data_IF_523639253612
#
_entry.id   IF_523639253612
#
_cell.length_a   1.000
_cell.length_b   1.000
_cell.length_c   1.000
_cell.angle_alpha   90.00
_cell.angle_beta   90.00
_cell.angle_gamma   90.00
#
_symmetry.space_group_name_H-M   'P 1'
#
loop_
_entity.id
_entity.type
_entity.pdbx_description
1 polymer ?
#
# COMPACT_ATOMS: atom_id res chain seq x y z
N UNK A 1 -54.11 20.80 30.93
CA UNK A 1 -53.35 22.17 30.65
C UNK A 1 -52.90 22.00 28.88
N UNK A 2 -53.30 22.73 28.16
CA UNK A 2 -53.37 23.19 26.52
C UNK A 2 -51.93 23.88 26.34
N UNK A 3 -50.64 23.51 26.29
CA UNK A 3 -49.44 24.65 25.84
C UNK A 3 -49.84 24.78 24.51
N UNK A 4 -50.20 26.62 24.39
CA UNK A 4 -49.85 27.08 22.93
C UNK A 4 -49.09 27.82 23.12
N UNK A 5 -47.52 27.46 21.98
CA UNK A 5 -46.76 27.93 21.46
C UNK A 5 -47.00 29.47 21.21
N UNK A 6 -46.31 30.33 22.21
CA UNK A 6 -46.41 31.70 22.39
C UNK A 6 -45.26 32.91 21.07
N UNK A 7 -44.88 32.41 20.55
CA UNK A 7 -43.97 32.89 19.21
C UNK A 7 -44.56 32.18 17.58
N UNK A 8 -45.03 32.60 16.99
CA UNK A 8 -45.15 32.27 15.88
C UNK A 8 -44.05 32.16 15.10
N UNK A 9 -43.84 31.33 14.19
CA UNK A 9 -42.47 31.28 13.67
C UNK A 9 -41.94 31.69 12.71
N UNK A 10 -41.15 32.69 12.34
CA UNK A 10 -40.69 33.99 11.67
C UNK A 10 -40.13 32.88 10.41
N UNK A 11 -40.93 32.53 9.65
CA UNK A 11 -40.79 32.21 8.15
C UNK A 11 -40.61 33.05 6.96
N UNK A 12 -38.85 33.08 7.25
CA UNK A 12 -38.80 34.07 6.20
C UNK A 12 -38.45 33.77 5.07
N UNK A 13 -38.82 33.91 3.68
CA UNK A 13 -39.22 33.48 2.06
C UNK A 13 -37.92 33.21 1.97
N UNK A 14 -36.59 32.30 2.31
CA UNK A 14 -35.15 32.88 1.73
C UNK A 14 -35.58 31.64 0.53
N UNK A 15 -35.73 32.79 -0.37
CA UNK A 15 -35.97 31.86 -1.85
C UNK A 15 -34.54 31.19 -2.30
N UNK A 16 -34.08 29.87 -1.88
CA UNK A 16 -32.79 29.36 -2.67
C UNK A 16 -32.97 28.57 -3.96
N UNK A 17 -31.58 29.42 -4.67
CA UNK A 17 -31.47 29.59 -5.89
C UNK A 17 -30.95 27.74 -5.99
N UNK A 18 -32.08 26.94 -6.72
CA UNK A 18 -31.35 25.77 -6.87
C UNK A 18 -29.97 25.37 -7.75
N UNK A 19 -29.86 26.49 -8.52
CA UNK A 19 -28.38 26.62 -8.81
C UNK A 19 -27.28 26.28 -7.44
N UNK A 20 -27.59 27.41 -7.00
CA UNK A 20 -26.65 27.47 -5.27
C UNK A 20 -26.94 26.66 -4.47
N UNK A 21 -27.79 25.73 -4.71
CA UNK A 21 -27.93 24.84 -3.71
C UNK A 21 -27.49 23.72 -4.43
N UNK A 22 -27.50 23.43 -5.64
CA UNK A 22 -26.66 22.09 -6.30
C UNK A 22 -25.13 22.33 -6.03
N UNK A 23 -24.58 23.50 -6.27
CA UNK A 23 -23.54 23.86 -6.24
C UNK A 23 -22.77 23.39 -5.01
N UNK A 24 -24.00 24.10 -3.61
CA UNK A 24 -23.27 23.85 -2.43
C UNK A 24 -23.44 22.53 -2.15
N UNK A 25 -24.09 21.60 -2.68
CA UNK A 25 -24.83 20.18 -2.41
C UNK A 25 -23.16 19.09 -2.98
N UNK A 26 -22.89 19.60 -4.40
CA UNK A 26 -22.15 19.15 -4.66
C UNK A 26 -20.65 19.40 -4.18
N UNK A 27 -20.09 20.41 -4.07
CA UNK A 27 -18.99 20.91 -2.94
C UNK A 27 -18.95 20.35 -1.55
N UNK A 28 -19.63 20.07 -0.92
CA UNK A 28 -19.83 20.01 0.74
C UNK A 28 -20.34 18.19 1.15
N UNK A 29 -21.12 17.83 0.04
CA UNK A 29 -21.36 15.96 0.07
C UNK A 29 -20.40 15.15 0.31
N UNK A 30 -19.95 14.75 1.68
CA UNK A 30 -19.08 13.89 2.07
C UNK A 30 -19.10 12.60 1.12
N UNK A 31 -20.41 12.24 0.50
CA UNK A 31 -20.92 10.81 -0.36
C UNK A 31 -20.32 11.15 -1.68
N UNK A 32 -19.68 12.27 -1.98
CA UNK A 32 -19.08 12.41 -3.39
C UNK A 32 -17.91 13.01 -2.93
N UNK A 33 -17.40 13.08 -2.18
CA UNK A 33 -15.99 13.32 -1.74
C UNK A 33 -14.81 11.90 -1.85
N UNK A 34 -15.89 10.81 -1.15
CA UNK A 34 -15.68 9.66 -0.70
C UNK A 34 -15.56 8.60 -2.19
N UNK A 35 -16.40 9.18 -3.18
CA UNK A 35 -16.65 8.28 -4.08
C UNK A 35 -15.70 8.97 -5.17
N UNK A 36 -14.81 10.14 -5.41
CA UNK A 36 -14.01 10.73 -5.66
C UNK A 36 -12.51 9.93 -5.20
N UNK A 37 -12.24 9.48 -4.21
CA UNK A 37 -11.42 9.32 -3.72
C UNK A 37 -11.03 7.67 -3.95
N UNK A 38 -12.03 6.78 -3.71
CA UNK A 38 -12.45 5.79 -4.47
C UNK A 38 -11.89 5.48 -5.96
N UNK A 39 -12.56 6.10 -6.60
CA UNK A 39 -12.02 6.81 -8.17
C UNK A 39 -10.49 6.64 -8.20
N UNK A 40 -9.82 7.29 -7.44
CA UNK A 40 -8.48 8.08 -7.31
C UNK A 40 -7.76 6.75 -6.95
N UNK A 41 -7.87 5.53 -6.03
CA UNK A 41 -7.48 4.66 -5.61
C UNK A 41 -7.96 3.42 -6.38
N UNK A 42 -9.05 3.12 -7.43
CA UNK A 42 -8.84 2.67 -8.61
C UNK A 42 -7.51 2.88 -9.54
N UNK A 43 -7.77 3.92 -9.83
CA UNK A 43 -6.32 4.83 -11.04
C UNK A 43 -5.23 4.35 -10.68
N UNK A 44 -4.82 4.36 -9.40
CA UNK A 44 -3.58 3.91 -8.53
C UNK A 44 -3.60 2.39 -8.83
N UNK A 45 -4.75 2.19 -8.80
CA UNK A 45 -4.65 0.58 -8.78
C UNK A 45 -4.22 -0.37 -10.09
N UNK A 46 -4.58 0.69 -11.03
CA UNK A 46 -4.25 0.71 -12.50
C UNK A 46 -2.91 0.89 -13.04
N UNK A 47 -2.11 1.76 -12.62
CA UNK A 47 -1.17 2.13 -12.39
C UNK A 47 -0.21 0.98 -11.99
N UNK A 48 -0.60 0.63 -10.86
CA UNK A 48 0.36 -0.63 -9.99
C UNK A 48 0.31 -1.84 -10.76
N UNK A 49 -0.94 -1.94 -11.34
CA UNK A 49 -1.14 -3.16 -12.65
C UNK A 49 -0.36 -3.10 -13.72
N UNK A 50 -0.45 -1.86 -14.06
CA UNK A 50 0.22 -1.46 -15.23
C UNK A 50 2.09 -1.70 -14.94
N UNK A 51 2.31 -1.27 -14.30
CA UNK A 51 3.64 -1.46 -13.82
C UNK A 51 4.14 -2.65 -13.48
N UNK A 52 3.16 -3.81 -13.15
CA UNK A 52 3.54 -5.31 -13.00
C UNK A 52 3.39 -6.22 -14.16
N UNK A 53 3.35 -5.48 -15.12
CA UNK A 53 4.03 -5.54 -16.42
C UNK A 53 5.29 -5.70 -16.66
N UNK A 54 6.18 -4.95 -16.67
CA UNK A 54 7.31 -4.17 -16.45
C UNK A 54 8.16 -5.54 -16.31
N UNK A 55 9.65 -5.56 -16.60
CA UNK A 55 10.56 -5.90 -15.99
C UNK A 55 10.91 -5.61 -14.57
N UNK A 56 11.29 -6.52 -13.34
CA UNK A 56 11.58 -5.52 -12.36
C UNK A 56 13.08 -5.82 -12.11
N UNK A 57 13.89 -5.24 -11.80
CA UNK A 57 15.03 -4.61 -10.94
C UNK A 57 15.21 -4.54 -9.54
N UNK A 58 16.26 -5.79 -9.44
CA UNK A 58 16.24 -5.55 -7.81
C UNK A 58 17.46 -5.59 -7.16
N UNK A 59 18.06 -4.08 -6.69
CA UNK A 59 19.17 -4.67 -5.95
C UNK A 59 19.01 -5.31 -4.98
N UNK A 60 19.88 -6.61 -4.54
CA UNK A 60 20.30 -7.40 -3.26
C UNK A 60 21.21 -6.94 -2.23
N UNK A 61 21.94 -6.57 -1.38
CA UNK A 61 22.84 -6.55 -0.52
C UNK A 61 22.82 -7.20 0.69
N UNK A 62 23.36 -7.73 0.98
CA UNK A 62 23.81 -8.67 2.46
C UNK A 62 25.34 -8.39 2.89
N UNK A 63 25.06 -7.94 4.59
CA UNK A 63 26.39 -8.77 5.25
C UNK A 63 26.23 -9.34 6.22
N UNK A 64 26.53 -10.23 6.25
CA UNK A 64 26.39 -11.60 7.41
C UNK A 64 27.65 -11.33 8.17
N UNK A 65 28.11 -11.56 9.45
CA UNK A 65 29.10 -11.83 10.47
C UNK A 65 28.69 -13.52 10.88
N UNK A 66 30.10 -13.83 10.71
CA UNK A 66 30.02 -15.06 11.24
C UNK A 66 30.98 -15.61 12.60
N UNK A 67 30.57 -16.02 13.63
CA UNK A 67 31.51 -16.42 14.38
C UNK A 67 31.51 -17.93 14.35
N UNK A 68 33.08 -18.46 14.20
CA UNK A 68 33.21 -19.51 14.18
C UNK A 68 34.53 -20.20 15.43
N UNK A 69 34.06 -21.03 15.98
CA UNK A 69 35.03 -22.08 17.67
C UNK A 69 34.75 -23.25 17.28
N UNK A 70 36.05 -24.22 18.06
CA UNK A 70 35.28 -25.24 17.80
C UNK A 70 36.79 -26.37 18.60
N UNK A 71 36.76 -27.52 18.73
CA UNK A 71 37.86 -28.03 19.19
C UNK A 71 38.83 -28.80 17.80
N UNK A 72 39.68 -28.18 17.29
CA UNK A 72 40.44 -28.72 16.01
C UNK A 72 40.58 -30.30 16.23
N UNK A 73 40.16 -31.07 15.03
CA UNK A 73 40.45 -32.39 14.95
C UNK A 73 42.18 -32.21 14.32
N UNK A 74 42.74 -33.26 15.38
CA UNK A 74 44.27 -33.39 14.80
C UNK A 74 44.31 -34.11 13.56
N UNK A 75 45.18 -33.38 12.71
CA UNK A 75 45.18 -33.80 11.36
C UNK A 75 46.59 -34.74 11.55
N UNK A 76 46.39 -35.65 11.71
CA UNK A 76 47.44 -37.02 11.47
C UNK A 76 48.00 -37.14 10.27
N UNK A 77 47.77 -36.18 9.10
CA UNK A 77 48.37 -36.19 7.78
C UNK A 77 49.14 -34.74 7.83
N UNK A 78 50.69 -34.72 6.75
CA UNK A 78 50.83 -33.70 6.81
C UNK A 78 51.14 -34.14 5.29
N UNK A 79 50.72 -33.25 4.25
CA UNK A 79 51.26 -33.44 2.96
C UNK A 79 52.38 -32.53 2.08
N UNK A 80 53.47 -33.42 1.94
CA UNK A 80 54.44 -32.68 2.00
C UNK A 80 55.27 -33.12 0.59
N UNK A 81 55.69 -31.62 -0.68
CA UNK A 81 56.14 -32.44 -2.17
C UNK A 81 57.47 -32.65 -2.03
N UNK A 82 57.99 -33.86 -2.38
CA UNK A 82 59.46 -34.56 -2.27
C UNK A 82 59.34 -34.86 -3.75
N UNK A 83 60.62 -34.40 -4.24
CA UNK A 83 60.66 -34.78 -5.69
C UNK A 83 59.59 -34.82 -6.64
N UNK A 84 58.61 -33.57 -6.41
CA UNK A 84 57.50 -33.14 -7.30
C UNK A 84 56.59 -34.38 -7.13
N UNK A 85 56.33 -34.96 -6.32
CA UNK A 85 55.32 -36.06 -5.74
C UNK A 85 54.67 -35.84 -4.52
N UNK A 86 53.44 -35.64 -4.19
CA UNK A 86 53.11 -35.49 -2.55
C UNK A 86 52.89 -36.63 -2.40
N UNK A 87 53.68 -36.60 -0.64
CA UNK A 87 53.89 -37.60 -0.20
C UNK A 87 53.00 -37.28 1.20
N UNK A 88 52.52 -38.22 1.81
CA UNK A 88 51.45 -37.83 3.22
C UNK A 88 52.46 -38.17 4.23
N UNK A 89 52.48 -37.82 5.01
CA UNK A 89 53.53 -38.32 6.44
C UNK A 89 52.40 -38.14 7.51
N UNK A 90 52.68 -39.03 8.88
CA UNK A 90 52.19 -38.92 9.70
C UNK A 90 52.56 -37.48 10.95
N UNK A 91 51.66 -36.96 11.43
CA UNK A 91 52.30 -36.06 12.10
C UNK A 91 52.68 -36.06 13.88
N UNK A 92 53.88 -36.18 13.76
CA UNK A 92 54.19 -36.91 15.37
C UNK A 92 53.46 -36.74 16.77
N UNK A 93 52.64 -35.49 16.55
CA UNK A 93 52.58 -34.95 17.69
C UNK A 93 51.21 -33.98 17.16
N UNK A 94 50.21 -34.26 16.41
CA UNK A 94 49.03 -33.78 16.57
C UNK A 94 48.48 -32.65 16.41
N UNK A 95 49.54 -31.63 16.49
CA UNK A 95 49.74 -30.33 16.71
C UNK A 95 49.13 -29.10 15.02
N UNK A 96 48.00 -29.30 14.80
CA UNK A 96 47.42 -28.40 14.11
C UNK A 96 46.55 -27.36 14.98
N UNK A 97 47.40 -26.51 14.91
CA UNK A 97 46.89 -25.26 15.45
C UNK A 97 45.55 -24.79 14.56
N UNK A 98 44.57 -24.81 14.97
CA UNK A 98 43.09 -24.36 14.02
C UNK A 98 43.17 -23.11 14.71
N UNK A 99 43.35 -21.86 13.87
CA UNK A 99 42.32 -20.73 14.26
C UNK A 99 41.13 -20.50 14.40
N UNK A 100 40.56 -21.50 14.79
CA UNK A 100 39.58 -22.30 15.29
C UNK A 100 39.17 -22.17 16.74
N UNK A 101 39.95 -22.68 17.34
CA UNK A 101 40.15 -23.42 19.02
C UNK A 101 39.44 -22.37 19.53
N UNK A 102 38.90 -22.96 20.68
CA UNK A 102 38.09 -22.20 21.12
C UNK A 102 36.45 -22.28 21.46
N UNK A 103 36.19 -22.09 22.62
CA UNK A 103 34.69 -22.34 23.05
C UNK A 103 33.74 -21.25 22.76
N UNK A 104 32.53 -21.11 23.20
CA UNK A 104 31.24 -20.70 22.68
C UNK A 104 31.61 -18.82 23.17
N UNK A 105 32.32 -18.41 23.73
CA UNK A 105 33.09 -17.00 23.92
C UNK A 105 33.86 -16.77 23.11
N UNK A 106 34.50 -17.39 22.42
CA UNK A 106 35.64 -17.38 21.49
C UNK A 106 34.88 -17.19 20.07
N UNK A 107 34.11 -17.67 19.75
CA UNK A 107 33.23 -17.77 18.52
C UNK A 107 32.14 -16.64 18.59
N UNK A 108 31.63 -16.03 19.92
CA UNK A 108 31.47 -14.70 20.43
C UNK A 108 32.41 -13.74 19.77
N UNK A 109 32.98 -13.92 20.59
CA UNK A 109 34.65 -12.74 20.36
C UNK A 109 34.59 -12.70 18.89
N UNK A 110 35.16 -13.49 17.84
CA UNK A 110 34.73 -13.46 16.58
C UNK A 110 33.99 -12.94 16.23
N UNK A 111 32.41 -13.19 16.07
CA UNK A 111 31.20 -12.58 15.87
C UNK A 111 31.68 -11.12 15.79
N UNK A 112 32.11 -10.76 16.98
CA UNK A 112 32.10 -9.06 17.71
C UNK A 112 33.46 -8.75 17.02
N UNK A 113 34.62 -9.13 16.90
CA UNK A 113 35.96 -8.60 16.25
C UNK A 113 35.41 -8.66 14.61
N UNK A 114 34.62 -8.98 13.85
CA UNK A 114 34.71 -8.90 12.68
C UNK A 114 35.64 -9.77 11.57
N UNK A 115 36.08 -10.58 12.30
CA UNK A 115 37.23 -11.36 11.73
C UNK A 115 36.50 -12.49 10.48
N UNK A 116 35.75 -12.95 10.38
CA UNK A 116 34.49 -13.48 9.39
C UNK A 116 33.50 -12.44 8.79
N UNK A 117 33.74 -11.52 8.40
CA UNK A 117 32.54 -10.91 7.39
C UNK A 117 32.36 -11.60 5.91
N UNK A 118 31.04 -11.73 5.58
CA UNK A 118 30.53 -12.19 4.28
C UNK A 118 29.52 -11.20 4.00
N UNK A 119 30.10 -10.82 2.58
CA UNK A 119 29.15 -9.51 1.60
C UNK A 119 28.76 -9.92 0.39
N UNK A 120 27.70 -9.64 -0.12
CA UNK A 120 26.82 -10.20 -1.03
C UNK A 120 26.33 -8.89 -1.77
N UNK A 121 26.68 -8.50 -2.90
CA UNK A 121 25.57 -7.52 -3.85
C UNK A 121 25.35 -8.70 -5.07
N UNK A 122 24.19 -7.91 -5.67
CA UNK A 122 23.56 -8.92 -6.89
C UNK A 122 22.51 -7.46 -7.20
N UNK A 123 22.71 -8.24 -8.49
CA UNK A 123 21.36 -7.66 -9.70
C UNK A 123 20.31 -8.69 -9.87
N UNK A 124 19.39 -8.52 -9.26
CA UNK A 124 18.01 -9.70 -9.94
C UNK A 124 17.70 -9.00 -10.94
N UNK A 125 17.22 -9.52 -12.26
CA UNK A 125 16.43 -9.08 -13.39
C UNK A 125 15.60 -10.27 -13.71
N UNK A 126 14.20 -10.08 -13.07
CA UNK A 126 13.50 -10.74 -13.55
C UNK A 126 12.42 -10.06 -14.79
N UNK A 127 12.26 -10.94 -16.12
CA UNK A 127 11.60 -10.37 -16.87
C UNK A 127 10.15 -11.93 -17.19
N UNK A 128 8.98 -10.88 -17.06
CA UNK A 128 7.44 -11.60 -17.00
C UNK A 128 7.34 -12.21 -18.59
N UNK A 129 7.66 -13.60 -19.57
CA UNK A 129 7.60 -13.67 -20.40
C UNK A 129 6.01 -14.21 -20.82
N UNK A 130 5.42 -13.84 -22.05
CA UNK A 130 4.06 -14.39 -21.89
C UNK A 130 3.10 -13.75 -20.74
N UNK A 131 3.00 -12.59 -20.01
CA UNK A 131 2.64 -12.22 -18.74
C UNK A 131 1.10 -12.14 -18.68
N UNK A 132 0.59 -13.07 -19.47
CA UNK A 132 -0.82 -13.54 -19.77
C UNK A 132 -2.09 -12.93 -18.72
N UNK A 133 -1.63 -13.06 -16.83
CA UNK A 133 -2.45 -12.62 -15.82
C UNK A 133 -1.88 -11.32 -15.77
N UNK A 134 -0.84 -10.90 -15.89
CA UNK A 134 -0.80 -9.44 -15.77
C UNK A 134 -1.47 -8.53 -16.63
N UNK A 135 -1.58 -9.01 -18.23
CA UNK A 135 -2.66 -8.52 -18.99
C UNK A 135 -4.15 -8.32 -18.81
N UNK A 136 -4.56 -9.68 -18.23
CA UNK A 136 -5.68 -9.73 -18.06
C UNK A 136 -6.03 -9.06 -16.77
N UNK A 137 -4.90 -8.63 -15.32
CA UNK A 137 -5.17 -7.51 -14.33
C UNK A 137 -5.72 -6.38 -14.92
N UNK A 138 -4.21 -5.61 -15.68
CA UNK A 138 -4.25 -4.35 -16.45
C UNK A 138 -6.14 -4.09 -17.18
N UNK A 139 -6.04 -5.26 -17.69
CA UNK A 139 -7.91 -5.47 -18.44
C UNK A 139 -8.83 -5.05 -17.61
N UNK A 140 -8.76 -5.95 -16.17
CA UNK A 140 -9.62 -5.53 -14.96
C UNK A 140 -9.38 -4.28 -14.34
N UNK A 141 -8.27 -3.84 -14.08
CA UNK A 141 -8.26 -2.74 -13.32
C UNK A 141 -8.79 -1.65 -14.20
N UNK A 142 -8.57 -1.33 -15.56
CA UNK A 142 -9.25 -0.54 -16.50
C UNK A 142 -10.96 -0.58 -16.57
N UNK A 143 -11.45 -1.33 -16.31
CA UNK A 143 -13.05 -2.03 -16.07
C UNK A 143 -13.24 -1.29 -15.01
N UNK A 144 -12.78 -1.66 -13.66
CA UNK A 144 -12.93 -1.24 -12.51
C UNK A 144 -12.87 0.80 -12.26
N UNK A 145 -11.85 1.14 -12.93
CA UNK A 145 -11.86 2.60 -13.18
C UNK A 145 -13.04 3.68 -14.01
N UNK A 146 -13.08 2.51 -15.00
CA UNK A 146 -14.34 3.30 -15.51
C UNK A 146 -15.86 3.00 -14.65
N UNK A 147 -15.97 1.73 -14.16
CA UNK A 147 -17.00 1.77 -13.28
C UNK A 147 -17.55 2.69 -12.14
N UNK A 148 -15.96 3.16 -11.68
CA UNK A 148 -15.77 4.29 -10.76
C UNK A 148 -16.55 5.43 -11.11
N UNK A 149 -15.99 5.74 -12.09
CA UNK A 149 -16.26 7.34 -13.07
C UNK A 149 -18.20 7.06 -12.79
N UNK A 150 -18.50 5.85 -13.72
CA UNK A 150 -19.90 6.18 -13.97
C UNK A 150 -20.45 5.85 -12.65
N UNK A 151 -20.02 5.41 -11.42
CA UNK A 151 -20.45 5.48 -10.06
C UNK A 151 -20.53 6.81 -9.76
N UNK A 152 -19.69 7.54 -9.79
CA UNK A 152 -19.51 9.50 -9.69
C UNK A 152 -20.47 9.57 -10.39
N UNK A 153 -20.39 9.79 -11.96
CA UNK A 153 -21.61 10.59 -12.23
C UNK A 153 -23.06 10.23 -11.76
N UNK A 154 -23.09 9.12 -11.24
CA UNK A 154 -24.66 8.65 -11.32
C UNK A 154 -25.16 9.16 -9.62
N UNK A 155 -23.59 9.37 -8.95
CA UNK A 155 -24.07 9.95 -7.70
C UNK A 155 -24.13 11.74 -7.53
N UNK A 156 -23.74 12.44 -8.87
CA UNK A 156 -23.76 13.23 -9.07
C UNK A 156 -25.05 13.31 -9.59
N UNK A 157 -26.17 13.33 -10.66
CA UNK A 157 -26.67 13.07 -10.78
C UNK A 157 -28.05 12.98 -9.71
N UNK A 158 -27.94 11.69 -8.56
CA UNK A 158 -28.98 11.27 -7.89
C UNK A 158 -28.83 12.47 -6.90
N UNK A 159 -27.30 13.17 -6.59
CA UNK A 159 -27.48 14.50 -5.70
C UNK A 159 -28.42 15.66 -6.20
N UNK A 160 -27.96 16.21 -8.13
CA UNK A 160 -29.45 16.50 -8.67
C UNK A 160 -30.59 16.42 -8.70
N UNK A 161 -31.14 15.45 -8.91
CA UNK A 161 -32.62 14.94 -8.48
C UNK A 161 -32.97 15.56 -7.09
N UNK A 162 -31.93 14.84 -6.08
CA UNK A 162 -32.61 15.15 -4.64
C UNK A 162 -32.96 16.88 -4.49
N UNK A 163 -31.60 17.39 -4.72
CA UNK A 163 -31.83 18.70 -5.16
C UNK A 163 -33.31 19.34 -5.14
N UNK A 164 -33.06 19.35 -6.78
CA UNK A 164 -34.45 19.42 -7.50
C UNK A 164 -35.97 19.13 -6.20
N UNK A 165 -35.80 18.21 -6.71
CA UNK A 165 -36.81 17.39 -5.46
C UNK A 165 -37.48 18.30 -4.89
N UNK A 166 -36.27 18.88 -3.45
CA UNK A 166 -36.33 19.11 -2.09
C UNK A 166 -36.63 21.04 -2.63
N UNK A 167 -36.09 21.56 -3.38
CA UNK A 167 -36.38 22.82 -4.09
C UNK A 167 -37.86 22.58 -4.30
N UNK A 168 -38.56 21.85 -5.01
CA UNK A 168 -39.86 21.80 -5.56
C UNK A 168 -40.55 22.03 -4.50
N UNK A 169 -40.10 21.10 -3.56
CA UNK A 169 -40.90 20.34 -2.23
C UNK A 169 -41.22 21.85 -1.41
N UNK A 170 -39.87 22.75 -1.28
CA UNK A 170 -40.25 23.68 -0.76
C UNK A 170 -41.39 24.93 -1.17
N UNK A 171 -41.26 24.97 -2.83
CA UNK A 171 -42.00 26.38 -3.36
C UNK A 171 -43.25 25.75 -3.17
N UNK A 172 -43.74 24.52 -3.06
CA UNK A 172 -45.04 23.69 -3.35
C UNK A 172 -45.78 24.34 -1.76
N UNK A 173 -44.96 23.88 -0.46
CA UNK A 173 -45.20 24.16 0.72
C UNK A 173 -45.29 25.73 1.04
N UNK A 174 -44.47 26.68 0.23
CA UNK A 174 -44.77 28.18 0.47
C UNK A 174 -45.87 28.38 -0.06
N UNK A 175 -46.33 27.88 -1.47
CA UNK A 175 -47.28 28.51 -2.04
C UNK A 175 -48.88 27.48 -1.81
N UNK A 176 -48.80 26.85 -0.87
CA UNK A 176 -50.14 25.69 -0.18
C UNK A 176 -50.13 27.12 1.39
N UNK A 177 -48.87 27.48 1.80
CA UNK A 177 -49.44 28.13 3.13
C UNK A 177 -49.78 29.91 2.44
N UNK A 178 -49.42 30.36 1.57
CA UNK A 178 -49.75 32.03 0.79
C UNK A 178 -51.09 32.37 0.89
N UNK A 179 -52.35 30.95 0.38
CA UNK A 179 -53.94 31.63 0.18
C UNK A 179 -54.48 31.91 1.61
N UNK A 180 -53.78 31.84 3.16
CA UNK A 180 -54.32 31.97 3.99
C UNK A 180 -54.20 33.18 4.80
N UNK A 181 -53.44 34.20 4.05
CA UNK A 181 -53.27 35.73 4.76
C UNK A 181 -54.01 36.78 4.05
N UNK A 182 -55.17 36.21 2.71
CA UNK A 182 -56.01 37.45 2.21
C UNK A 182 -57.26 37.78 2.36
N UNK A 183 -57.62 36.89 3.12
CA UNK A 183 -59.46 37.01 3.34
C UNK A 183 -59.39 37.25 5.47
N UNK A 184 -58.53 38.36 5.51
CA UNK A 184 -59.19 39.42 6.54
C UNK A 184 -58.76 41.30 6.30
#
# INVERSE_FOLDING_TARGET
YTLVPADAPLIEPNMVSIEEGLKSALAKRPELFQARLDQENRVLGERFARNQQLPELNFVGSIGLSGLSGSPTPNLFTTTTVGGMPVSSLLPDGQGTSSYEGGYGAALGKLVSGDFVSYKVGLSVQIPLGNQLARSEVAKSRLEVEKSKLLVQSLEQKIALEVERVARGIDSSLRAKAPEHSET
#
